data_IF_262338792349
#
_entry.id   IF_262338792349
#
_cell.length_a   1.000
_cell.length_b   1.000
_cell.length_c   1.000
_cell.angle_alpha   90.00
_cell.angle_beta   90.00
_cell.angle_gamma   90.00
#
_symmetry.space_group_name_H-M   'P 1'
#
loop_
_entity.id
_entity.type
_entity.pdbx_description
1 polymer ?
#
# COMPACT_ATOMS: atom_id res chain seq x y z
N UNK A 1 4.01 9.28 7.03
CA UNK A 1 3.96 10.72 5.20
C UNK A 1 2.79 11.46 5.55
N UNK A 2 3.03 12.59 4.89
CA UNK A 2 1.89 13.61 5.21
C UNK A 2 1.89 14.28 3.43
N UNK A 3 0.93 14.55 3.12
CA UNK A 3 0.86 15.36 1.79
C UNK A 3 1.86 16.26 1.44
N UNK A 4 2.21 16.66 0.41
CA UNK A 4 3.39 18.15 -0.22
C UNK A 4 2.54 18.90 0.06
N UNK A 5 1.98 20.14 0.97
CA UNK A 5 1.75 21.21 1.02
C UNK A 5 1.83 22.40 0.19
N UNK A 6 3.34 22.58 -0.63
CA UNK A 6 3.94 23.46 -1.91
C UNK A 6 2.88 24.00 -3.02
N UNK A 7 2.89 25.31 -2.68
CA UNK A 7 1.67 25.35 -4.30
C UNK A 7 2.39 26.13 -5.31
N UNK A 8 2.37 25.87 -6.68
CA UNK A 8 3.21 26.40 -7.07
C UNK A 8 2.60 27.92 -7.57
N UNK A 9 4.32 28.88 -7.15
CA UNK A 9 4.20 30.10 -7.68
C UNK A 9 3.70 29.88 -9.59
N UNK A 10 2.97 30.68 -9.93
CA UNK A 10 2.42 30.68 -11.64
C UNK A 10 3.11 31.80 -12.00
N UNK A 11 3.70 32.77 -11.11
CA UNK A 11 4.55 34.19 -11.88
C UNK A 11 5.70 33.16 -11.88
N UNK A 12 6.52 32.63 -11.41
CA UNK A 12 7.81 32.47 -11.40
C UNK A 12 8.43 31.98 -12.81
N UNK A 13 10.04 32.73 -13.57
CA UNK A 13 10.76 32.21 -14.22
C UNK A 13 10.49 31.09 -14.95
N UNK A 14 10.64 30.07 -13.94
CA UNK A 14 11.32 28.48 -14.23
C UNK A 14 9.43 28.28 -14.66
N UNK A 15 8.47 28.31 -14.02
CA UNK A 15 7.12 28.03 -14.30
C UNK A 15 6.47 28.73 -15.89
N UNK A 16 6.79 29.88 -15.75
CA UNK A 16 6.23 30.55 -17.19
C UNK A 16 7.23 30.11 -18.25
N UNK A 17 8.37 29.58 -18.45
CA UNK A 17 9.36 28.57 -19.33
C UNK A 17 9.23 27.69 -19.36
N UNK A 18 8.57 27.14 -18.44
CA UNK A 18 7.70 25.78 -18.47
C UNK A 18 6.59 25.65 -19.50
N UNK A 19 5.50 26.37 -19.56
CA UNK A 19 4.38 27.18 -19.85
C UNK A 19 4.84 27.32 -21.38
N UNK A 20 6.03 27.88 -21.89
CA UNK A 20 6.30 28.16 -23.35
C UNK A 20 6.30 27.19 -23.80
N UNK A 21 7.13 26.13 -23.31
CA UNK A 21 7.78 24.85 -23.53
C UNK A 21 6.63 23.91 -24.07
N UNK A 22 5.51 23.60 -23.18
CA UNK A 22 4.32 22.86 -23.70
C UNK A 22 3.72 23.87 -24.83
N UNK A 23 3.71 25.43 -24.86
CA UNK A 23 2.74 25.55 -26.04
C UNK A 23 4.02 25.25 -27.42
N UNK A 24 4.74 25.41 -27.07
CA UNK A 24 5.99 25.06 -28.52
C UNK A 24 5.70 23.80 -28.53
N UNK A 25 5.63 22.40 -28.12
CA UNK A 25 5.45 21.37 -27.86
C UNK A 25 4.36 20.82 -28.28
N UNK A 26 3.11 21.75 -28.11
CA UNK A 26 1.60 21.72 -28.75
C UNK A 26 1.53 21.92 -30.06
N UNK A 27 2.33 23.02 -30.51
CA UNK A 27 2.59 23.81 -31.74
C UNK A 27 3.36 22.69 -32.61
N UNK A 28 4.30 22.20 -32.56
CA UNK A 28 5.05 22.04 -33.82
C UNK A 28 4.89 20.18 -33.25
N UNK A 29 3.96 19.60 -32.83
CA UNK A 29 3.50 18.47 -32.35
C UNK A 29 4.51 17.39 -31.79
N UNK A 30 6.04 17.51 -31.35
CA UNK A 30 6.95 16.42 -31.34
C UNK A 30 6.22 15.85 -30.35
N UNK A 31 6.72 14.17 -30.83
CA UNK A 31 6.58 13.09 -29.96
C UNK A 31 7.48 12.61 -28.50
N UNK A 32 8.56 13.98 -28.31
CA UNK A 32 9.41 13.44 -27.24
C UNK A 32 9.19 15.08 -26.60
N UNK A 33 9.10 14.74 -25.89
CA UNK A 33 9.06 16.09 -24.42
C UNK A 33 9.79 15.70 -23.29
N UNK A 34 11.04 16.97 -23.18
CA UNK A 34 11.98 16.78 -22.49
C UNK A 34 11.81 18.24 -21.49
N UNK A 35 11.15 18.75 -21.14
CA UNK A 35 11.10 20.59 -21.01
C UNK A 35 12.34 20.82 -19.74
N UNK A 36 12.65 19.89 -18.98
CA UNK A 36 13.94 19.88 -17.92
C UNK A 36 14.69 19.80 -18.88
N UNK A 37 15.15 19.88 -19.73
CA UNK A 37 16.67 20.33 -20.02
C UNK A 37 17.07 21.40 -20.52
N UNK A 38 15.82 22.36 -21.27
CA UNK A 38 15.64 23.33 -21.28
C UNK A 38 15.29 24.48 -20.23
N UNK A 39 15.39 24.09 -18.88
CA UNK A 39 15.46 24.71 -17.75
C UNK A 39 16.82 24.81 -16.86
N UNK A 40 17.10 25.91 -16.50
CA UNK A 40 17.69 26.21 -16.01
C UNK A 40 18.25 26.02 -14.71
N UNK A 41 19.20 25.55 -13.74
CA UNK A 41 18.98 24.66 -12.15
C UNK A 41 17.86 25.20 -11.32
N UNK A 42 18.26 26.68 -11.34
CA UNK A 42 16.96 27.93 -10.61
C UNK A 42 15.70 27.55 -11.26
N UNK A 43 15.48 27.62 -12.27
CA UNK A 43 14.12 27.56 -13.18
C UNK A 43 13.48 26.35 -12.55
N UNK A 44 14.36 25.30 -12.59
CA UNK A 44 13.50 23.63 -11.93
C UNK A 44 13.80 23.55 -10.77
N UNK A 45 13.58 24.37 -9.61
CA UNK A 45 13.93 24.37 -8.39
C UNK A 45 12.43 25.09 -8.01
N UNK A 46 11.82 26.07 -9.53
CA UNK A 46 10.51 26.87 -9.06
C UNK A 46 9.35 25.92 -9.40
N UNK A 47 9.75 24.94 -10.22
CA UNK A 47 8.60 24.04 -10.58
C UNK A 47 8.57 22.83 -9.40
N UNK A 48 6.93 22.96 -8.67
CA UNK A 48 7.07 21.59 -8.23
C UNK A 48 5.38 21.14 -8.84
N UNK A 49 5.31 21.36 -9.85
CA UNK A 49 3.82 20.86 -10.04
C UNK A 49 4.22 20.91 -11.75
N UNK A 50 3.05 20.25 -12.68
CA UNK A 50 3.24 20.31 -14.19
C UNK A 50 2.27 21.40 -14.23
N UNK A 51 1.87 22.06 -15.18
CA UNK A 51 0.46 22.68 -16.15
C UNK A 51 -0.51 21.62 -16.42
N UNK A 52 -1.95 22.12 -15.98
CA UNK A 52 -2.78 21.51 -16.81
C UNK A 52 -2.68 21.24 -18.08
N UNK A 53 -2.08 22.46 -18.48
CA UNK A 53 -2.15 22.45 -19.86
C UNK A 53 -1.15 21.02 -20.77
N UNK A 54 -0.25 20.88 -20.13
CA UNK A 54 0.28 18.89 -20.14
C UNK A 54 -0.37 18.29 -20.78
N UNK A 55 -1.76 18.18 -20.60
CA UNK A 55 -3.11 17.56 -21.18
C UNK A 55 -3.21 17.35 -22.59
N UNK A 56 -2.54 18.78 -23.29
CA UNK A 56 -2.40 19.37 -24.26
C UNK A 56 -2.00 18.39 -25.42
N UNK A 57 -0.74 17.98 -24.69
CA UNK A 57 0.28 17.33 -25.80
C UNK A 57 -0.17 15.74 -25.90
N UNK A 58 -1.30 15.92 -27.14
CA UNK A 58 -1.93 14.49 -27.33
C UNK A 58 -0.90 14.16 -28.07
N UNK A 59 -0.04 14.06 -29.13
CA UNK A 59 1.14 13.62 -30.03
C UNK A 59 2.22 13.23 -29.23
N UNK A 60 2.69 13.76 -27.48
CA UNK A 60 3.87 13.09 -27.31
C UNK A 60 3.47 11.87 -27.13
N UNK A 61 4.77 10.72 -27.18
CA UNK A 61 4.92 9.97 -27.10
C UNK A 61 5.82 9.35 -25.63
N UNK A 62 6.97 9.71 -25.71
CA UNK A 62 7.93 10.32 -24.48
C UNK A 62 7.93 10.90 -23.74
N UNK A 63 7.71 11.13 -22.70
CA UNK A 63 7.55 12.27 -21.48
C UNK A 63 8.73 12.22 -20.36
N UNK A 64 9.87 13.01 -20.52
CA UNK A 64 10.93 12.69 -19.92
C UNK A 64 11.19 13.69 -18.57
N UNK A 65 11.14 13.30 -17.44
CA UNK A 65 10.35 14.30 -16.38
C UNK A 65 12.13 14.14 -15.26
N UNK A 66 13.11 13.86 -16.10
CA UNK A 66 14.76 13.33 -15.33
C UNK A 66 15.36 15.09 -14.34
N UNK A 67 15.86 14.64 -12.97
CA UNK A 67 15.94 15.75 -12.22
C UNK A 67 14.71 16.75 -12.28
N UNK A 68 13.39 16.39 -11.75
CA UNK A 68 12.75 17.34 -11.55
C UNK A 68 12.67 17.72 -9.89
N UNK A 69 11.97 18.72 -9.67
CA UNK A 69 11.51 19.18 -8.17
C UNK A 69 9.98 19.02 -8.00
N UNK A 70 9.29 17.90 -8.40
CA UNK A 70 7.96 17.82 -8.74
C UNK A 70 7.64 17.35 -7.54
N UNK A 71 6.36 17.12 -6.80
CA UNK A 71 5.94 17.14 -5.66
C UNK A 71 4.69 16.25 -6.12
N UNK A 72 3.71 16.46 -6.77
CA UNK A 72 2.69 16.06 -7.60
C UNK A 72 3.05 16.05 -9.43
N UNK A 73 1.77 15.92 -9.58
CA UNK A 73 1.41 16.28 -10.98
C UNK A 73 -0.02 16.28 -11.27
N UNK A 74 -0.74 17.15 -12.54
CA UNK A 74 -1.96 17.42 -12.66
C UNK A 74 -2.90 16.09 -13.06
N UNK A 75 -3.88 15.95 -12.80
CA UNK A 75 -5.00 14.88 -13.52
C UNK A 75 -5.03 14.81 -15.06
N UNK A 76 -5.00 16.35 -15.82
CA UNK A 76 -4.69 16.83 -17.18
C UNK A 76 -3.51 15.63 -17.79
N UNK A 77 -2.47 15.00 -16.80
CA UNK A 77 -1.78 14.27 -17.39
C UNK A 77 -2.93 13.42 -18.31
N UNK A 78 -3.92 12.43 -17.98
CA UNK A 78 -5.08 11.30 -18.69
C UNK A 78 -5.37 12.05 -20.14
N UNK A 79 -4.88 13.36 -20.43
CA UNK A 79 -5.26 13.84 -22.01
C UNK A 79 -4.06 13.81 -23.06
N UNK A 80 -2.58 13.22 -22.24
CA UNK A 80 -1.66 12.75 -23.13
C UNK A 80 -2.17 11.57 -23.52
N UNK A 81 -3.06 11.24 -24.54
CA UNK A 81 -3.43 9.90 -25.45
C UNK A 81 -2.52 9.23 -26.05
N UNK A 82 -1.31 9.53 -26.69
CA UNK A 82 -0.36 8.73 -27.16
C UNK A 82 0.62 8.40 -26.44
N UNK A 83 0.82 8.70 -25.24
CA UNK A 83 2.16 8.52 -24.21
C UNK A 83 1.87 7.25 -24.17
N UNK A 84 3.57 6.75 -24.13
CA UNK A 84 4.05 5.40 -24.35
C UNK A 84 4.88 5.05 -23.25
N UNK A 85 5.96 6.06 -23.03
CA UNK A 85 6.82 5.99 -21.96
C UNK A 85 6.77 7.18 -20.98
N UNK A 86 6.62 6.96 -19.65
CA UNK A 86 6.84 8.52 -18.68
C UNK A 86 8.01 7.36 -17.83
N UNK A 87 9.20 8.48 -17.90
CA UNK A 87 9.90 8.48 -16.90
C UNK A 87 10.25 10.07 -15.89
N UNK A 88 9.94 9.88 -14.66
CA UNK A 88 10.42 10.76 -13.53
C UNK A 88 11.15 10.60 -13.04
N UNK A 89 11.75 9.24 -13.20
CA UNK A 89 13.18 9.24 -12.58
C UNK A 89 14.34 10.30 -12.68
N UNK A 90 15.10 10.64 -11.89
CA UNK A 90 15.36 10.76 -10.32
C UNK A 90 14.65 11.99 -9.54
N UNK A 91 12.99 11.85 -10.06
CA UNK A 91 12.27 12.66 -8.96
C UNK A 91 11.61 12.26 -8.11
N UNK A 92 13.00 12.92 -6.63
CA UNK A 92 12.72 11.97 -5.38
C UNK A 92 11.54 12.51 -4.78
N UNK A 93 10.95 13.48 -4.81
CA UNK A 93 9.68 14.13 -4.26
C UNK A 93 8.23 13.64 -4.78
N UNK A 94 8.34 12.49 -6.01
CA UNK A 94 7.33 12.55 -6.69
C UNK A 94 6.57 10.84 -5.75
N UNK A 95 6.22 11.00 -4.95
CA UNK A 95 5.33 9.63 -3.89
C UNK A 95 4.20 9.14 -4.48
N UNK A 96 3.95 9.84 -5.36
CA UNK A 96 2.32 9.18 -6.23
C UNK A 96 1.83 10.01 -7.02
N UNK A 97 0.83 9.54 -7.97
CA UNK A 97 0.86 10.29 -8.80
C UNK A 97 -1.12 10.25 -9.00
N UNK A 98 -1.32 10.59 -10.06
CA UNK A 98 -3.21 10.69 -10.24
C UNK A 98 -3.18 9.56 -11.37
N UNK A 99 -4.47 9.33 -10.82
CA UNK A 99 -4.88 8.06 -11.37
C UNK A 99 -5.17 7.72 -12.49
N UNK A 100 -5.31 9.01 -13.41
CA UNK A 100 -5.78 9.29 -14.48
C UNK A 100 -4.29 8.86 -15.73
N UNK A 101 -3.32 8.84 -14.88
CA UNK A 101 -2.29 7.87 -15.87
C UNK A 101 -2.62 6.53 -15.77
N UNK A 102 -2.94 5.33 -14.88
CA UNK A 102 -3.68 4.51 -15.24
C UNK A 102 -4.93 4.21 -16.40
N UNK A 103 -5.51 4.97 -16.60
CA UNK A 103 -6.29 5.23 -17.75
C UNK A 103 -5.75 5.75 -19.50
N UNK A 104 -4.18 5.64 -19.20
CA UNK A 104 -4.00 6.02 -20.86
C UNK A 104 -3.78 5.10 -21.33
N UNK A 105 -4.34 5.24 -22.95
CA UNK A 105 -4.44 3.51 -23.27
C UNK A 105 -3.30 3.04 -24.14
N UNK A 106 -2.61 3.66 -24.59
CA UNK A 106 -1.07 3.53 -24.94
C UNK A 106 0.17 3.48 -23.89
N UNK A 107 0.04 3.56 -22.93
CA UNK A 107 1.24 3.96 -21.66
C UNK A 107 1.64 2.66 -21.36
N UNK A 108 2.77 2.36 -21.96
CA UNK A 108 3.67 0.52 -22.07
C UNK A 108 4.90 0.43 -20.99
N UNK A 109 5.25 1.66 -20.84
CA UNK A 109 6.53 1.58 -20.33
C UNK A 109 6.74 2.82 -19.15
N UNK A 110 7.28 2.61 -17.84
CA UNK A 110 6.91 3.61 -16.90
C UNK A 110 8.64 3.52 -16.25
N UNK A 111 9.63 4.44 -16.09
CA UNK A 111 10.43 4.46 -15.25
C UNK A 111 10.51 5.05 -14.04
N UNK A 112 10.17 4.78 -12.36
CA UNK A 112 10.19 5.61 -11.26
C UNK A 112 10.82 5.02 -10.30
N UNK A 113 11.36 5.24 -9.19
CA UNK A 113 11.76 4.52 -8.04
C UNK A 113 10.88 4.21 -7.35
N UNK A 114 10.63 2.91 -7.20
CA UNK A 114 9.75 1.93 -6.19
C UNK A 114 10.82 2.89 -4.65
N UNK A 115 11.47 2.69 -4.27
CA UNK A 115 12.15 2.98 -3.44
C UNK A 115 11.66 4.68 -2.81
N UNK A 116 11.66 5.30 -3.45
CA UNK A 116 10.62 6.73 -3.63
C UNK A 116 9.52 6.58 -2.99
N UNK A 117 8.48 5.34 -4.01
CA UNK A 117 7.63 5.91 -3.85
C UNK A 117 6.53 5.12 -2.60
N UNK A 118 7.25 3.54 -2.21
CA UNK A 118 7.11 2.67 -1.35
C UNK A 118 8.23 2.45 -0.17
N UNK A 119 9.07 3.40 -0.12
CA UNK A 119 10.04 2.96 0.86
C UNK A 119 10.71 1.41 0.53
N UNK A 120 11.26 1.26 1.47
CA UNK A 120 12.40 -0.99 1.25
C UNK A 120 11.10 -1.12 2.16
N UNK A 121 11.34 -2.81 1.02
CA UNK A 121 10.20 -3.49 1.29
C UNK A 121 10.03 -4.06 3.18
N UNK A 122 10.97 -3.77 3.91
CA UNK A 122 11.02 -4.25 5.60
C UNK A 122 10.21 -3.03 6.33
N UNK A 123 10.44 -1.89 5.72
CA UNK A 123 9.75 -0.36 6.08
C UNK A 123 9.00 0.51 5.13
N UNK A 124 7.82 -0.66 4.44
CA UNK A 124 7.04 0.45 3.63
C UNK A 124 6.42 1.60 3.93
N UNK A 125 6.75 2.55 3.26
CA UNK A 125 6.20 3.93 3.48
C UNK A 125 4.90 3.99 3.01
N UNK A 126 4.06 4.40 4.56
CA UNK A 126 2.63 4.51 4.77
C UNK A 126 1.74 5.81 3.23
N UNK A 127 0.65 5.37 2.83
CA UNK A 127 0.20 6.35 2.41
C UNK A 127 0.03 7.48 3.20
N UNK A 128 -0.41 8.78 3.06
CA UNK A 128 -1.09 9.68 3.34
C UNK A 128 -2.45 9.43 3.83
N UNK A 129 -3.17 10.07 4.66
CA UNK A 129 -4.24 10.29 5.19
C UNK A 129 -5.03 10.80 4.46
N UNK A 130 -6.12 10.27 4.17
CA UNK A 130 -7.14 11.15 3.00
C UNK A 130 -8.44 11.90 4.20
N UNK A 131 -8.51 13.00 3.71
CA UNK A 131 -9.35 13.82 4.97
C UNK A 131 -10.56 13.55 4.15
N UNK A 132 -11.72 13.68 5.48
CA UNK A 132 -12.97 13.36 5.67
C UNK A 132 -13.59 15.23 4.59
N UNK A 133 -14.50 14.94 4.05
CA UNK A 133 -14.84 16.40 3.63
C UNK A 133 -16.21 16.73 4.94
N UNK A 134 -15.94 17.26 5.93
CA UNK A 134 -16.91 17.79 7.00
C UNK A 134 -17.65 18.66 6.68
N UNK A 135 -18.99 19.44 7.29
CA UNK A 135 -19.64 20.43 6.87
C UNK A 135 -18.78 21.39 7.21
N UNK A 136 -18.05 21.94 8.01
CA UNK A 136 -17.11 22.84 7.49
C UNK A 136 -16.55 23.14 6.92
N UNK A 137 -15.82 22.32 6.01
CA UNK A 137 -14.85 21.78 5.01
C UNK A 137 -15.72 22.56 3.37
N UNK A 138 -17.26 22.24 3.89
CA UNK A 138 -18.03 22.53 2.33
C UNK A 138 -18.25 23.46 2.27
N UNK A 139 -18.06 24.88 3.41
CA UNK A 139 -18.72 26.37 3.43
C UNK A 139 -17.78 26.85 2.84
N UNK A 140 -16.45 26.74 2.50
CA UNK A 140 -15.30 27.72 2.36
C UNK A 140 -15.12 27.71 0.82
N UNK A 141 -15.60 28.46 -0.03
CA UNK A 141 -15.21 28.40 -1.32
C UNK A 141 -13.89 28.82 -1.76
N UNK A 142 -13.32 29.53 -1.30
CA UNK A 142 -11.99 30.42 -1.63
C UNK A 142 -10.49 29.70 -1.36
N UNK A 143 -10.67 28.78 -0.64
CA UNK A 143 -9.65 28.04 0.26
C UNK A 143 -9.97 26.53 0.30
N UNK A 144 -10.75 25.96 -0.85
CA UNK A 144 -11.60 25.12 -0.75
C UNK A 144 -10.00 23.55 -0.94
N UNK A 145 -10.03 23.80 -1.48
CA UNK A 145 -8.20 22.73 -2.37
C UNK A 145 -6.99 23.39 -2.00
N UNK A 146 -6.70 22.64 -0.47
CA UNK A 146 -5.28 22.65 0.14
C UNK A 146 -4.46 21.57 0.48
N UNK A 147 -3.30 21.45 -0.94
CA UNK A 147 -2.39 20.47 -1.33
C UNK A 147 -1.95 19.36 0.14
N UNK A 148 -2.10 20.08 1.19
CA UNK A 148 -1.92 19.37 2.25
C UNK A 148 -2.51 18.33 3.04
N UNK A 149 -3.72 18.80 2.52
CA UNK A 149 -5.10 18.20 3.23
C UNK A 149 -5.61 17.23 1.90
N UNK A 150 -5.58 17.50 0.85
CA UNK A 150 -6.19 16.91 -0.45
C UNK A 150 -5.32 16.15 -1.32
N UNK A 151 -3.89 16.41 -0.90
CA UNK A 151 -2.89 16.06 -2.05
C UNK A 151 -3.24 16.82 -3.47
N UNK A 152 -3.88 17.70 -3.60
CA UNK A 152 -4.21 18.41 -4.99
C UNK A 152 -4.38 19.64 -4.89
N UNK A 153 -4.16 20.87 -5.52
CA UNK A 153 -5.02 21.67 -5.27
C UNK A 153 -6.10 22.11 -6.46
N UNK A 154 -6.51 21.32 -7.06
CA UNK A 154 -8.08 21.60 -7.58
C UNK A 154 -8.56 19.66 -8.07
N UNK A 155 -9.75 19.89 -8.37
CA UNK A 155 -10.79 18.76 -9.16
C UNK A 155 -11.45 18.94 -9.40
N UNK A 156 -11.60 18.82 -10.90
CA UNK A 156 -12.89 19.50 -11.23
C UNK A 156 -13.45 18.12 -11.89
N UNK A 157 -12.69 17.07 -12.39
CA UNK A 157 -13.70 15.96 -12.79
C UNK A 157 -13.45 14.05 -12.55
N UNK A 158 -14.27 13.60 -11.82
CA UNK A 158 -14.13 12.39 -11.71
C UNK A 158 -12.73 11.80 -12.12
N UNK A 159 -12.08 11.46 -11.60
CA UNK A 159 -10.52 10.39 -11.94
C UNK A 159 -11.67 9.04 -12.99
N UNK A 160 -12.43 8.67 -12.57
CA UNK A 160 -13.27 7.03 -12.84
C UNK A 160 -14.02 7.62 -13.82
N UNK A 161 -15.34 8.04 -13.56
CA UNK A 161 -16.21 8.43 -14.75
C UNK A 161 -16.11 9.76 -15.95
N UNK A 162 -14.98 10.60 -15.30
CA UNK A 162 -15.03 12.11 -16.27
C UNK A 162 -15.93 12.87 -15.54
N UNK A 163 -17.06 12.93 -14.90
CA UNK A 163 -18.56 13.99 -14.46
C UNK A 163 -17.98 14.06 -13.51
N UNK A 164 -18.57 15.59 -13.07
CA UNK A 164 -18.20 16.55 -12.09
C UNK A 164 -18.00 15.97 -10.63
N UNK A 165 -17.45 16.71 -10.33
CA UNK A 165 -17.31 16.50 -8.51
C UNK A 165 -17.59 17.58 -7.88
N UNK A 166 -18.56 17.63 -6.88
CA UNK A 166 -19.46 19.36 -6.14
C UNK A 166 -18.37 19.58 -5.37
N UNK A 167 -17.04 20.58 -5.47
CA UNK A 167 -16.21 20.47 -4.60
C UNK A 167 -16.16 19.74 -3.81
N UNK A 168 -15.73 20.01 -2.69
CA UNK A 168 -15.01 19.43 -1.61
C UNK A 168 -15.95 18.78 -1.26
N UNK A 169 -17.29 18.92 -0.77
CA UNK A 169 -18.46 17.77 -0.33
C UNK A 169 -18.43 16.38 -1.18
N UNK A 170 -18.53 16.77 -2.43
CA UNK A 170 -19.21 15.62 -3.03
C UNK A 170 -17.25 14.63 -3.30
N UNK A 171 -16.31 15.27 -2.84
CA UNK A 171 -15.32 14.74 -3.09
C UNK A 171 -15.30 13.15 -2.42
N UNK A 172 -14.79 11.87 -3.23
CA UNK A 172 -14.29 10.87 -2.24
C UNK A 172 -13.27 10.47 -3.03
N UNK A 173 -12.11 10.57 -2.07
CA UNK A 173 -10.43 10.48 -2.41
C UNK A 173 -9.98 8.95 -2.21
N UNK A 174 -9.72 8.05 -2.74
CA UNK A 174 -9.07 7.17 -2.07
C UNK A 174 -7.55 6.44 -3.23
N UNK A 175 -6.97 5.95 -2.27
CA UNK A 175 -5.91 5.48 -2.60
C UNK A 175 -5.84 4.06 -3.39
N UNK A 176 -5.07 3.67 -4.62
CA UNK A 176 -5.15 2.46 -4.87
C UNK A 176 -3.67 2.29 -5.57
N UNK A 177 -3.24 1.05 -5.67
CA UNK A 177 -1.88 0.89 -6.17
C UNK A 177 -2.00 -0.15 -7.50
N UNK A 178 -2.12 0.44 -8.57
CA UNK A 178 -2.19 -0.21 -9.87
C UNK A 178 -1.31 -0.36 -11.24
N UNK A 179 -0.90 -1.61 -11.90
CA UNK A 179 -0.13 -1.55 -12.82
C UNK A 179 -0.20 -0.17 -14.11
N UNK A 180 0.44 0.60 -13.97
CA UNK A 180 0.41 1.46 -15.65
C UNK A 180 1.19 0.39 -16.25
N UNK A 181 0.51 0.27 -17.28
CA UNK A 181 0.99 -0.32 -18.50
C UNK A 181 1.85 -1.24 -18.12
N UNK A 182 2.09 -2.16 -17.72
CA UNK A 182 2.85 -4.04 -17.27
C UNK A 182 4.02 -3.33 -16.97
N UNK A 183 4.62 -2.20 -16.46
CA UNK A 183 6.15 -2.26 -15.84
C UNK A 183 6.06 -1.86 -14.39
N UNK A 184 5.54 -0.83 -13.68
CA UNK A 184 5.36 -0.56 -12.41
C UNK A 184 4.03 -0.88 -11.69
N UNK A 185 4.02 -0.79 -10.43
CA UNK A 185 2.78 -0.42 -9.71
C UNK A 185 2.81 0.45 -9.23
N UNK A 186 1.67 1.65 -9.35
CA UNK A 186 2.13 3.04 -8.78
C UNK A 186 0.91 3.29 -7.79
N UNK A 187 1.32 3.81 -6.92
CA UNK A 187 0.24 4.98 -5.78
C UNK A 187 -0.58 5.88 -6.54
N UNK A 188 -1.46 5.85 -6.56
CA UNK A 188 -2.55 6.32 -7.12
C UNK A 188 -3.48 7.08 -6.84
N UNK A 189 -3.61 8.03 -6.42
CA UNK A 189 -4.24 9.26 -5.67
C UNK A 189 -5.89 9.34 -6.88
N UNK A 190 -6.73 8.57 -6.38
CA UNK A 190 -8.69 8.80 -7.34
C UNK A 190 -9.23 10.20 -6.45
N UNK A 191 -9.80 10.92 -7.11
CA UNK A 191 -10.57 12.26 -6.85
C UNK A 191 -11.80 11.67 -7.80
N UNK A 192 -12.98 10.85 -6.83
CA UNK A 192 -14.20 9.98 -7.32
C UNK A 192 -15.07 11.22 -7.06
N UNK A 193 -16.43 11.40 -7.78
CA UNK A 193 -17.37 11.82 -7.38
C UNK A 193 -18.73 10.89 -6.83
N UNK A 194 -18.04 9.68 -6.26
CA UNK A 194 -19.06 8.85 -5.92
C UNK A 194 -18.29 7.60 -5.11
N UNK A 195 -19.21 6.83 -3.96
CA UNK A 195 -18.52 5.42 -3.74
C UNK A 195 -18.32 4.41 -4.96
N UNK A 196 -20.36 4.30 -5.84
CA UNK A 196 -19.92 3.65 -6.97
C UNK A 196 -18.48 3.88 -7.99
N UNK A 197 -18.26 4.89 -7.64
CA UNK A 197 -16.81 5.23 -9.19
C UNK A 197 -15.70 4.34 -8.17
N UNK A 198 -15.76 4.72 -6.60
CA UNK A 198 -14.77 4.23 -5.94
C UNK A 198 -14.57 2.23 -5.79
N UNK A 199 -15.97 2.03 -6.44
CA UNK A 199 -16.19 0.12 -6.17
C UNK A 199 -15.76 -0.06 -7.94
N UNK A 200 -15.93 0.97 -8.72
CA UNK A 200 -15.31 0.69 -10.21
C UNK A 200 -14.27 0.26 -9.99
N UNK A 201 -13.71 0.71 -9.18
CA UNK A 201 -11.91 0.63 -9.63
C UNK A 201 -11.47 -0.65 -9.63
N UNK A 202 -10.32 -0.84 -10.55
CA UNK A 202 -9.87 -2.39 -10.68
C UNK A 202 -8.86 -2.81 -9.55
N UNK A 203 -8.97 -4.23 -9.38
CA UNK A 203 -7.79 -4.73 -8.42
C UNK A 203 -6.54 -4.64 -8.49
N UNK A 204 -5.99 -4.27 -7.50
CA UNK A 204 -4.58 -4.39 -7.36
C UNK A 204 -3.95 -5.44 -7.38
N UNK A 205 -2.62 -5.31 -8.35
CA UNK A 205 -2.04 -6.47 -8.34
C UNK A 205 -1.47 -7.26 -6.69
N UNK A 206 -1.38 -9.08 -6.34
CA UNK A 206 -0.53 -9.45 -5.57
C UNK A 206 0.38 -8.89 -4.70
N UNK A 207 0.39 -8.28 -3.32
CA UNK A 207 1.63 -8.03 -2.74
C UNK A 207 1.38 -6.86 -2.33
N UNK A 208 0.43 -6.26 -3.11
CA UNK A 208 0.32 -4.79 -2.36
C UNK A 208 -1.29 -4.83 -2.29
N UNK A 209 -1.97 -3.50 -1.49
CA UNK A 209 -3.26 -3.59 -0.99
C UNK A 209 -4.39 -3.40 -2.03
N UNK A 210 -5.36 -4.82 -1.11
CA UNK A 210 -6.18 -5.05 -2.04
C UNK A 210 -7.21 -4.51 -2.98
N UNK A 211 -7.33 -3.22 -2.67
CA UNK A 211 -8.59 -2.51 -3.18
C UNK A 211 -8.22 -0.59 -2.79
N UNK A 212 -9.25 0.11 -2.82
CA UNK A 212 -8.91 1.28 -2.31
C UNK A 212 -9.39 1.28 -1.07
N UNK A 213 -7.70 2.49 -0.71
CA UNK A 213 -8.39 3.01 0.76
C UNK A 213 -7.63 4.34 1.33
N UNK A 214 -8.00 4.55 2.17
CA UNK A 214 -7.51 5.80 2.45
C UNK A 214 -6.55 6.43 3.23
N UNK A 215 -5.48 5.35 3.27
CA UNK A 215 -4.04 5.82 3.14
C UNK A 215 -3.79 5.72 5.18
N UNK A 216 -3.25 4.93 5.82
CA UNK A 216 -3.31 4.55 7.29
C UNK A 216 -4.28 3.59 7.58
N UNK A 217 -5.46 2.85 6.28
CA UNK A 217 -6.34 2.01 6.75
C UNK A 217 -7.42 1.57 5.50
N UNK A 218 -7.60 0.42 5.29
CA UNK A 218 -8.38 0.08 4.52
C UNK A 218 -9.04 -0.96 5.85
N UNK A 219 -10.35 -0.05 6.45
CA UNK A 219 -11.09 -1.25 7.29
C UNK A 219 -10.41 -0.95 8.28
N UNK A 220 -9.49 -0.03 8.73
CA UNK A 220 -8.94 0.63 9.96
C UNK A 220 -7.28 0.20 10.03
N UNK A 221 -7.13 -0.43 8.97
CA UNK A 221 -5.64 -1.31 8.82
C UNK A 221 -4.20 0.09 8.73
N UNK A 222 -3.56 -0.01 10.11
CA UNK A 222 -2.83 1.25 10.13
C UNK A 222 -1.22 0.56 9.90
N UNK A 223 -1.17 -1.01 9.69
CA UNK A 223 0.19 -0.86 8.97
C UNK A 223 0.04 -2.16 8.65
N UNK A 224 1.25 -3.15 7.51
CA UNK A 224 1.35 -4.03 6.72
C UNK A 224 2.98 -4.28 6.16
N UNK A 225 2.94 -5.55 5.95
CA UNK A 225 4.74 -6.14 6.00
C UNK A 225 4.42 -7.27 5.08
N UNK A 226 5.10 -7.83 4.54
CA UNK A 226 5.57 -9.54 4.22
C UNK A 226 6.64 -9.61 4.61
N UNK A 227 7.14 -11.04 5.18
CA UNK A 227 7.99 -11.25 5.62
C UNK A 227 8.45 -12.53 5.06
N UNK A 228 9.60 -13.24 5.53
CA UNK A 228 9.98 -14.62 4.74
C UNK A 228 10.19 -15.30 6.14
N UNK A 229 9.72 -15.98 6.69
CA UNK A 229 9.95 -16.46 8.04
C UNK A 229 10.62 -18.12 7.96
N UNK A 230 11.52 -18.44 9.15
CA UNK A 230 11.88 -19.76 8.83
C UNK A 230 10.88 -20.63 9.81
N UNK A 231 9.91 -21.71 9.37
CA UNK A 231 9.52 -22.09 10.50
C UNK A 231 9.51 -23.27 11.23
N UNK A 232 10.83 -23.07 11.90
CA UNK A 232 11.66 -24.46 12.76
C UNK A 232 10.71 -24.92 13.24
N UNK A 233 10.98 -26.30 13.23
CA UNK A 233 10.55 -27.42 14.17
C UNK A 233 8.52 -27.03 13.84
N UNK A 234 8.32 -26.83 12.92
CA UNK A 234 6.73 -26.14 11.98
C UNK A 234 5.96 -25.18 12.98
N UNK A 235 6.64 -24.49 13.62
CA UNK A 235 6.29 -23.38 14.91
C UNK A 235 6.48 -21.70 13.84
N UNK A 236 5.77 -20.86 13.94
CA UNK A 236 5.99 -19.05 14.31
C UNK A 236 5.99 -19.01 15.97
N UNK A 237 6.85 -17.75 16.19
CA UNK A 237 6.15 -17.08 17.62
C UNK A 237 5.67 -15.69 17.39
N UNK A 238 5.06 -15.43 17.93
CA UNK A 238 3.94 -14.31 18.16
C UNK A 238 3.69 -13.12 19.03
N UNK A 239 4.13 -12.40 19.74
CA UNK A 239 3.82 -11.83 20.99
C UNK A 239 4.29 -10.73 21.03
N UNK A 240 4.30 -9.88 22.32
CA UNK A 240 4.70 -8.84 22.99
C UNK A 240 6.34 -9.10 22.69
N UNK A 241 6.71 -7.81 21.83
CA UNK A 241 8.23 -7.01 21.67
C UNK A 241 9.25 -7.81 22.91
N UNK A 242 8.88 -7.61 23.88
CA UNK A 242 9.64 -7.48 25.22
C UNK A 242 9.11 -8.84 26.31
N UNK A 243 8.35 -9.88 25.37
CA UNK A 243 7.99 -10.65 26.36
C UNK A 243 8.89 -11.90 26.23
N UNK A 244 9.20 -12.75 27.49
CA UNK A 244 10.18 -14.01 27.63
C UNK A 244 9.14 -14.69 28.38
N UNK A 245 8.71 -15.50 27.35
CA UNK A 245 7.46 -16.49 28.04
C UNK A 245 7.95 -18.00 26.91
N UNK A 246 8.07 -18.74 27.63
CA UNK A 246 7.88 -20.41 27.12
C UNK A 246 7.07 -20.99 26.82
N UNK A 247 6.53 -21.05 25.23
CA UNK A 247 5.56 -21.91 25.60
C UNK A 247 5.45 -23.21 24.64
N UNK A 248 6.61 -24.01 25.41
CA UNK A 248 6.96 -25.40 24.93
C UNK A 248 5.47 -26.45 25.94
N UNK A 249 5.49 -25.69 27.29
CA UNK A 249 4.23 -26.82 27.55
C UNK A 249 3.11 -26.58 26.93
N UNK A 250 3.10 -24.98 26.11
CA UNK A 250 1.52 -24.85 26.00
C UNK A 250 1.29 -26.10 24.58
N UNK A 251 2.02 -26.79 24.09
CA UNK A 251 1.94 -27.17 22.84
C UNK A 251 1.22 -28.76 23.29
N UNK A 252 -0.09 -28.45 23.86
CA UNK A 252 -0.88 -29.90 24.32
C UNK A 252 -1.41 -30.37 23.31
N UNK A 253 -1.99 -31.59 23.04
CA UNK A 253 -2.58 -32.00 22.02
C UNK A 253 -3.87 -31.57 21.52
N UNK A 254 -4.67 -30.62 22.17
CA UNK A 254 -5.68 -29.88 21.16
C UNK A 254 -4.85 -28.36 20.50
N UNK A 255 -3.62 -28.43 21.17
CA UNK A 255 -3.04 -26.96 20.92
C UNK A 255 -2.90 -27.21 19.64
N UNK A 256 -1.87 -28.38 19.41
CA UNK A 256 -1.40 -29.13 18.01
C UNK A 256 -2.56 -29.40 16.76
N UNK A 257 -3.04 -30.10 17.64
CA UNK A 257 -4.50 -30.25 16.52
C UNK A 257 -5.69 -28.53 16.07
N UNK A 258 -5.46 -27.45 16.89
CA UNK A 258 -5.63 -26.31 16.57
C UNK A 258 -4.60 -25.10 15.83
N UNK A 259 -3.28 -25.72 16.07
CA UNK A 259 -2.43 -25.30 15.07
C UNK A 259 -1.90 -24.03 16.15
N UNK A 260 -2.45 -23.99 16.99
CA UNK A 260 -2.24 -22.73 17.97
C UNK A 260 -2.02 -22.97 19.29
N UNK A 261 -0.96 -22.34 20.43
CA UNK A 261 -0.52 -22.61 21.28
C UNK A 261 -0.51 -21.15 22.22
N UNK A 262 -1.65 -20.70 22.66
CA UNK A 262 -1.91 -19.52 23.45
C UNK A 262 -1.23 -19.64 24.37
N UNK A 263 -0.58 -18.36 25.04
CA UNK A 263 0.29 -17.69 26.19
C UNK A 263 -0.41 -16.48 26.38
N UNK A 264 -0.07 -15.69 27.41
CA UNK A 264 -0.45 -14.68 27.68
C UNK A 264 0.19 -13.49 27.28
N UNK A 265 1.20 -13.81 26.86
CA UNK A 265 2.02 -12.20 25.93
C UNK A 265 2.82 -12.98 24.70
N UNK A 266 2.73 -14.08 24.56
CA UNK A 266 3.19 -14.70 23.41
C UNK A 266 1.82 -16.13 22.52
N UNK A 267 2.10 -16.12 21.38
CA UNK A 267 1.19 -17.16 20.84
C UNK A 267 2.33 -18.31 20.21
N UNK A 268 2.28 -19.09 19.86
CA UNK A 268 2.85 -20.26 18.93
C UNK A 268 1.51 -20.55 18.30
N UNK A 269 2.19 -20.55 16.93
CA UNK A 269 1.27 -20.75 15.76
C UNK A 269 2.00 -21.85 15.03
N UNK A 270 1.36 -22.89 14.47
CA UNK A 270 1.46 -23.79 13.88
C UNK A 270 1.75 -23.69 12.44
N UNK A 271 2.99 -24.32 11.72
CA UNK A 271 2.93 -24.58 10.26
C UNK A 271 3.15 -26.28 10.07
N UNK A 272 2.47 -26.03 8.54
CA UNK A 272 2.55 -26.97 7.73
C UNK A 272 3.78 -28.04 7.28
N UNK A 273 4.51 -26.92 7.25
CA UNK A 273 6.05 -26.98 6.86
C UNK A 273 7.12 -26.69 8.41
N UNK A 274 8.59 -27.27 7.81
CA UNK A 274 9.41 -27.10 8.41
C UNK A 274 10.58 -26.30 7.45
N UNK A 275 9.89 -25.01 7.11
CA UNK A 275 10.70 -24.38 5.83
C UNK A 275 9.98 -23.26 5.73
N UNK A 276 10.63 -22.29 4.85
CA UNK A 276 10.32 -21.16 4.45
C UNK A 276 8.80 -20.78 4.52
N UNK A 277 8.04 -19.70 4.97
CA UNK A 277 7.10 -19.40 5.15
C UNK A 277 6.81 -17.72 4.65
N UNK A 278 5.69 -17.61 3.78
CA UNK A 278 5.27 -16.21 3.05
C UNK A 278 4.16 -15.49 4.56
N UNK A 279 4.92 -14.72 5.45
CA UNK A 279 3.92 -14.21 6.07
C UNK A 279 3.66 -12.46 6.27
N UNK A 280 2.44 -12.38 5.48
CA UNK A 280 2.15 -11.27 5.53
C UNK A 280 1.38 -10.78 7.01
N UNK A 281 2.02 -9.72 7.80
CA UNK A 281 1.63 -9.13 8.94
C UNK A 281 0.45 -7.66 8.53
N UNK A 282 -0.90 -7.58 9.22
CA UNK A 282 -1.46 -6.45 8.94
C UNK A 282 -1.73 -6.09 10.25
N UNK A 283 -2.04 -4.78 10.59
CA UNK A 283 -2.39 -3.88 12.21
C UNK A 283 -3.39 -3.06 11.40
N UNK A 284 -4.67 -3.39 12.42
CA UNK A 284 -5.72 -3.03 12.05
C UNK A 284 -5.90 -1.69 13.80
N UNK A 285 -6.88 -0.85 13.76
CA UNK A 285 -7.27 0.29 14.71
C UNK A 285 -8.27 -0.58 15.62
N UNK A 286 -8.96 -1.63 14.82
CA UNK A 286 -10.19 -2.33 15.10
C UNK A 286 -10.57 -3.54 14.46
N UNK A 287 -11.55 -4.13 14.63
CA UNK A 287 -11.38 -5.52 14.07
C UNK A 287 -11.89 -5.89 12.32
N UNK A 288 -11.17 -6.13 12.03
CA UNK A 288 -10.80 -6.46 10.65
C UNK A 288 -12.26 -6.87 10.11
N UNK A 289 -12.31 -6.72 8.48
CA UNK A 289 -13.25 -7.48 7.70
C UNK A 289 -12.98 -8.59 7.79
N UNK A 290 -13.93 -9.70 8.35
CA UNK A 290 -14.51 -11.41 7.68
C UNK A 290 -13.65 -11.72 6.35
N UNK A 291 -12.53 -12.47 6.50
CA UNK A 291 -11.82 -12.84 4.94
C UNK A 291 -11.61 -14.74 5.07
N UNK A 292 -12.45 -14.94 6.24
CA UNK A 292 -11.82 -16.40 6.62
C UNK A 292 -12.14 -17.42 5.32
N UNK A 293 -13.28 -17.05 4.06
CA UNK A 293 -13.48 -18.03 3.25
C UNK A 293 -12.17 -18.32 1.92
N UNK A 294 -11.14 -17.43 2.47
CA UNK A 294 -10.10 -17.18 1.38
C UNK A 294 -8.93 -18.40 2.23
N UNK A 295 -9.47 -18.86 3.19
CA UNK A 295 -8.38 -19.55 3.68
C UNK A 295 -8.45 -20.91 4.33
N UNK A 296 -7.76 -22.38 4.82
CA UNK A 296 -7.73 -23.50 4.69
C UNK A 296 -7.98 -23.60 6.16
N UNK A 297 -7.39 -22.68 6.99
CA UNK A 297 -6.96 -22.64 8.58
C UNK A 297 -6.91 -21.38 9.11
N UNK A 298 -7.75 -21.02 9.98
CA UNK A 298 -8.33 -19.83 10.66
C UNK A 298 -8.22 -19.73 11.99
N UNK A 299 -7.91 -19.00 13.14
CA UNK A 299 -7.79 -19.22 14.02
C UNK A 299 -7.34 -17.87 14.75
N UNK A 300 -7.80 -17.46 16.07
CA UNK A 300 -7.61 -16.21 16.72
C UNK A 300 -7.16 -16.41 18.31
N UNK A 301 -6.20 -15.72 18.77
CA UNK A 301 -6.16 -16.00 20.34
C UNK A 301 -6.03 -14.24 20.45
N UNK A 302 -5.76 -13.58 21.78
CA UNK A 302 -5.47 -12.66 22.50
C UNK A 302 -4.15 -12.92 23.22
N UNK A 303 -3.35 -11.88 23.10
CA UNK A 303 -2.64 -11.36 23.56
C UNK A 303 -2.11 -9.70 24.47
N UNK A 304 -1.38 -10.35 25.88
CA UNK A 304 -1.06 -8.89 26.49
C UNK A 304 0.13 -7.73 25.42
N UNK A 305 0.09 -7.36 25.32
CA UNK A 305 1.27 -6.37 24.83
C UNK A 305 1.32 -5.42 24.98
N UNK A 306 2.00 -5.01 26.40
CA UNK A 306 2.69 -3.73 27.39
C UNK A 306 3.31 -2.96 26.80
N UNK A 307 4.19 -3.34 26.15
CA UNK A 307 5.47 -2.65 25.03
C UNK A 307 4.62 -1.64 24.44
N UNK A 308 3.39 -1.72 23.71
CA UNK A 308 3.27 -1.43 22.59
C UNK A 308 3.41 -1.61 21.15
N UNK A 309 4.41 -2.57 21.47
CA UNK A 309 5.09 -3.62 20.13
C UNK A 309 5.08 -4.95 20.20
N UNK A 310 4.18 -5.45 18.93
CA UNK A 310 4.09 -6.95 18.75
C UNK A 310 5.07 -7.28 17.57
N UNK A 311 5.70 -8.33 17.75
CA UNK A 311 6.82 -9.20 17.83
C UNK A 311 6.54 -9.91 16.69
N UNK A 312 6.97 -10.44 15.71
CA UNK A 312 6.58 -11.70 14.52
C UNK A 312 7.81 -12.32 14.09
N UNK A 313 8.17 -14.10 14.64
CA UNK A 313 9.39 -14.20 14.18
C UNK A 313 9.37 -16.03 13.95
N UNK A 314 10.44 -16.55 13.28
CA UNK A 314 10.47 -17.92 13.27
C UNK A 314 10.82 -18.07 15.16
N UNK A 315 11.25 -20.00 15.12
CA UNK A 315 11.12 -20.42 16.27
C UNK A 315 12.66 -20.45 16.91
N UNK A 316 13.33 -19.94 16.05
CA UNK A 316 14.94 -20.10 16.44
C UNK A 316 15.44 -18.75 16.12
N UNK A 317 14.79 -17.92 15.82
CA UNK A 317 14.92 -16.41 15.71
C UNK A 317 15.38 -15.77 17.27
N UNK A 318 16.10 -15.12 17.35
CA UNK A 318 16.19 -13.91 18.77
C UNK A 318 15.43 -12.84 18.52
N UNK A 319 14.66 -12.68 19.35
CA UNK A 319 13.85 -11.38 19.98
C UNK A 319 14.17 -10.67 19.52
N UNK A 320 15.30 -9.76 19.88
CA UNK A 320 16.02 -8.52 19.52
C UNK A 320 15.75 -8.44 17.83
N UNK A 321 16.01 -9.39 17.04
CA UNK A 321 16.27 -9.32 15.53
C UNK A 321 14.47 -9.74 14.96
N UNK A 322 13.61 -9.72 15.90
CA UNK A 322 12.04 -9.95 14.97
C UNK A 322 12.00 -8.74 14.43
N UNK A 323 11.12 -8.89 13.63
CA UNK A 323 9.95 -7.96 13.01
C UNK A 323 9.03 -6.99 14.25
N UNK A 324 8.83 -5.85 14.01
CA UNK A 324 8.24 -5.53 15.23
C UNK A 324 6.87 -4.20 14.22
N UNK A 325 5.74 -4.85 15.07
CA UNK A 325 4.93 -3.90 14.51
C UNK A 325 4.17 -2.90 15.64
N UNK A 326 4.19 -1.49 16.06
CA UNK A 326 3.07 -0.63 16.75
C UNK A 326 2.09 -1.31 16.49
N UNK A 327 1.45 -1.02 18.09
CA UNK A 327 0.43 -1.36 18.43
C UNK A 327 -0.17 -0.26 19.68
N UNK A 328 -1.47 -0.76 19.60
CA UNK A 328 -1.74 0.21 21.32
C UNK A 328 -1.27 -0.68 22.31
N UNK A 329 -0.98 -0.17 23.49
CA UNK A 329 -0.69 -0.95 24.78
C UNK A 329 -1.73 -1.68 25.43
N UNK A 330 -1.90 -3.10 25.53
CA UNK A 330 -3.17 -3.74 26.36
C UNK A 330 -3.31 -5.10 25.48
N UNK A 331 -4.27 -5.01 25.61
CA UNK A 331 -4.88 -6.02 24.66
C UNK A 331 -4.99 -6.43 23.32
N UNK A 332 -4.09 -7.34 22.77
CA UNK A 332 -4.36 -6.98 20.67
C UNK A 332 -5.13 -8.58 20.65
N UNK A 333 -5.90 -8.99 19.75
CA UNK A 333 -6.44 -10.07 18.88
C UNK A 333 -5.92 -9.98 18.05
N UNK A 334 -5.26 -11.25 18.00
CA UNK A 334 -4.58 -11.70 16.47
C UNK A 334 -4.89 -12.93 16.18
N UNK A 335 -5.82 -12.58 14.72
CA UNK A 335 -6.65 -13.49 13.47
C UNK A 335 -4.87 -14.00 12.90
N UNK A 336 -4.87 -15.45 13.00
CA UNK A 336 -3.91 -16.06 11.64
C UNK A 336 -4.43 -16.81 11.12
N UNK A 337 -4.23 -16.61 9.60
CA UNK A 337 -5.09 -17.49 8.48
C UNK A 337 -4.32 -17.52 8.06
N UNK A 338 -3.95 -19.25 7.28
CA UNK A 338 -2.97 -20.02 6.52
C UNK A 338 -3.33 -20.82 5.66
N UNK A 339 -3.38 -20.74 4.44
CA UNK A 339 -3.12 -21.55 2.97
C UNK A 339 -2.34 -21.82 2.63
N UNK A 340 -2.68 -22.86 1.66
CA UNK A 340 -1.46 -23.61 0.82
C UNK A 340 -1.09 -24.48 1.81
N UNK A 341 -1.58 -25.13 2.73
CA UNK A 341 -1.23 -26.28 3.29
C UNK A 341 -0.82 -27.47 3.39
N UNK A 342 -1.52 -28.34 1.97
CA UNK A 342 -1.09 -29.33 1.46
C UNK A 342 -0.24 -29.49 0.80
N UNK A 343 0.29 -28.31 -0.13
CA UNK A 343 1.61 -28.45 -1.23
C UNK A 343 2.35 -28.02 -0.12
N UNK A 344 2.95 -27.22 0.63
CA UNK A 344 3.55 -27.36 1.78
C UNK A 344 3.96 -28.30 2.53
N UNK A 345 3.22 -29.08 3.03
CA UNK A 345 3.55 -30.38 3.95
C UNK A 345 3.76 -31.19 2.73
N UNK A 346 3.43 -31.40 1.64
CA UNK A 346 4.66 -32.17 0.49
C UNK A 346 5.78 -32.40 0.27
N UNK A 347 6.21 -30.56 0.30
CA UNK A 347 7.11 -30.11 0.13
C UNK A 347 8.22 -30.77 0.88
N UNK A 348 7.80 -30.29 2.41
CA UNK A 348 8.54 -31.35 3.51
C UNK A 348 9.01 -33.08 3.37
N UNK A 349 8.18 -33.88 2.44
CA UNK A 349 8.69 -35.18 2.13
C UNK A 349 9.37 -35.16 0.90
N UNK A 350 9.51 -34.24 0.16
CA UNK A 350 9.73 -34.26 -1.46
C UNK A 350 11.75 -33.27 -1.68
N UNK A 351 12.20 -33.60 -0.78
CA UNK A 351 13.19 -32.43 -0.46
C UNK A 351 14.46 -32.62 -1.45
N UNK A 352 13.96 -33.10 -3.04
CA UNK A 352 15.34 -33.61 -3.79
C UNK A 352 15.26 -31.93 -4.66
N UNK A 353 14.19 -30.92 -4.76
CA UNK A 353 14.24 -30.07 -5.30
C UNK A 353 13.00 -28.34 -4.64
N UNK A 354 14.15 -27.68 -4.07
CA UNK A 354 13.54 -26.46 -4.01
C UNK A 354 12.69 -25.32 -4.47
N UNK A 355 13.58 -25.37 -5.78
CA UNK A 355 13.03 -24.23 -6.75
C UNK A 355 11.45 -24.16 -7.19
N UNK A 356 10.85 -24.86 -7.10
CA UNK A 356 9.22 -24.62 -7.72
C UNK A 356 8.30 -25.25 -7.03
N UNK A 357 8.76 -25.07 -5.66
CA UNK A 357 7.54 -24.85 -4.37
C UNK A 357 6.53 -23.71 -3.66
N UNK A 358 5.51 -23.68 -4.14
CA UNK A 358 4.65 -22.65 -3.68
C UNK A 358 4.65 -22.83 -2.03
N UNK A 359 5.17 -21.97 -1.08
CA UNK A 359 5.48 -22.07 0.25
C UNK A 359 4.25 -21.96 0.58
N UNK A 360 3.81 -21.93 2.32
CA UNK A 360 3.02 -21.96 2.81
C UNK A 360 2.53 -20.62 3.48
N UNK A 361 1.49 -20.20 2.58
CA UNK A 361 0.92 -18.92 3.28
C UNK A 361 0.61 -18.53 4.32
N UNK A 362 0.84 -17.67 5.15
CA UNK A 362 0.19 -17.67 6.79
C UNK A 362 -0.14 -15.64 6.81
N UNK A 363 -1.17 -15.34 7.26
CA UNK A 363 -1.69 -14.14 7.29
C UNK A 363 -1.77 -13.97 8.88
N UNK A 364 -1.11 -12.89 9.58
CA UNK A 364 -0.88 -12.64 10.48
C UNK A 364 -2.42 -10.60 10.53
N UNK A 365 -3.02 -10.90 11.65
CA UNK A 365 -3.80 -9.49 11.57
C UNK A 365 -4.09 -9.23 12.73
N UNK A 366 -3.80 -7.90 13.46
CA UNK A 366 -3.73 -8.06 15.05
C UNK A 366 -4.33 -6.49 15.03
N UNK A 367 -5.29 -6.32 16.05
CA UNK A 367 -6.52 -5.02 16.67
C UNK A 367 -6.40 -5.36 17.71
N UNK A 368 -6.34 -3.77 18.18
CA UNK A 368 -6.50 -3.81 19.79
C UNK A 368 -8.32 -3.94 20.19
N UNK A 369 -8.15 -4.91 21.31
CA UNK A 369 -9.65 -5.00 21.82
C UNK A 369 -9.24 -4.71 23.88
N UNK A 370 -10.86 -4.62 24.24
CA UNK A 370 -10.64 -4.25 25.57
C UNK A 370 -11.06 -5.75 26.81
N UNK A 371 -11.43 -6.64 26.32
CA UNK A 371 -11.49 -8.32 26.30
C UNK A 371 -10.48 -8.96 25.68
N UNK A 372 -10.15 -10.15 27.14
CA UNK A 372 -10.29 -11.74 26.28
C UNK A 372 -10.99 -12.48 25.98
N UNK A 373 -11.41 -12.63 24.52
CA UNK A 373 -12.63 -13.86 24.20
C UNK A 373 -11.76 -15.05 24.12
N UNK A 374 -10.60 -15.00 24.74
CA UNK A 374 -10.16 -16.74 24.60
C UNK A 374 -9.69 -17.08 23.08
N UNK A 375 -9.05 -18.10 22.67
CA UNK A 375 -8.74 -18.98 21.27
C UNK A 375 -9.59 -19.03 20.80
N UNK A 376 -9.64 -19.27 19.68
CA UNK A 376 -10.95 -19.61 18.45
C UNK A 376 -10.32 -20.65 17.43
N UNK A 377 -10.80 -21.33 17.08
CA UNK A 377 -10.65 -21.83 15.49
C UNK A 377 -12.06 -21.30 14.63
N UNK A 378 -11.75 -20.78 13.95
CA UNK A 378 -13.07 -20.26 13.18
C UNK A 378 -13.30 -20.91 11.81
N UNK A 379 -12.07 -21.47 11.29
CA UNK A 379 -11.99 -22.47 10.33
C UNK A 379 -11.65 -23.53 10.79
N UNK A 380 -11.28 -25.00 10.39
CA UNK A 380 -10.79 -25.95 10.74
C UNK A 380 -10.46 -26.42 9.25
N UNK A 381 -9.18 -27.00 8.96
CA UNK A 381 -8.61 -27.91 8.18
C UNK A 381 -10.03 -29.07 8.45
N UNK A 382 -9.98 -29.78 7.36
CA UNK A 382 -10.89 -31.10 7.07
C UNK A 382 -10.08 -32.49 7.23
N UNK A 383 -9.06 -31.99 6.45
CA UNK A 383 -7.90 -33.69 6.20
C UNK A 383 -6.46 -33.44 7.18
N UNK A 384 -6.20 -34.06 8.01
CA UNK A 384 -4.80 -34.32 8.64
C UNK A 384 -3.92 -34.15 7.67
N UNK A 385 -2.66 -33.41 8.58
CA UNK A 385 -1.64 -34.55 8.02
C UNK A 385 -0.85 -35.65 9.12
N UNK A 386 -0.56 -36.39 8.59
CA UNK A 386 0.06 -37.74 9.58
C UNK A 386 0.89 -37.42 10.44
#
# INVERSE_FOLDING_TARGET
>A
MRFHGERQDVSAPGWLRLLELVEEAVADGREEFAPLEELTAEQRRQVVTLPARIGALTRVRHLRLYRSNLVRLPPEIGGMRALEEFTPYTSYRLHWFPYELARLPLLRRSTVSTRALYGNPKTRTPFPVLAEPTAATAATTATAWDPAVWGTDSVGACSVCDGPVAGVAGLHQAWISLRTSGADVLPLLVNACSRECLAALPSPPAGYLPGPHRGRGVDGLLATAELELFADRFRLWLGDGDADEDLGARWTADALADGLAPGRRALGVGTSTDLEVEVTVQVFRGPPPPDHAAFEHVVEATVEVPSGRFAVMGCTDDLPDADRFDVPPGLVRVRVSRSNLAAAAQAVLGADDPGGQVPERVRVRLWPVTADEGPRVLVRRTTPVG
#
